data_IF_688039136708
#
_entry.id   IF_688039136708
#
_cell.length_a   1.000
_cell.length_b   1.000
_cell.length_c   1.000
_cell.angle_alpha   90.00
_cell.angle_beta   90.00
_cell.angle_gamma   90.00
#
_symmetry.space_group_name_H-M   'P 1'
#
loop_
_entity.id
_entity.type
_entity.pdbx_description
1 polymer ?
#
# COMPACT_ATOMS: atom_id res chain seq x y z
N UNK A 1 16.99 23.44 -1.54
CA UNK A 1 15.86 22.49 -0.61
C UNK A 1 14.74 22.40 -1.88
N UNK A 2 14.79 21.42 -2.94
CA UNK A 2 13.31 21.07 -3.29
C UNK A 2 12.18 20.62 -2.75
N UNK A 3 11.65 20.51 -2.16
CA UNK A 3 10.42 20.05 -0.79
C UNK A 3 10.03 18.72 -1.81
N UNK A 4 10.66 17.51 -1.95
CA UNK A 4 9.67 16.65 -2.89
C UNK A 4 8.58 16.19 -2.17
N UNK A 5 7.41 16.63 -2.69
CA UNK A 5 5.95 16.55 -2.62
C UNK A 5 6.10 15.40 -3.09
N UNK A 6 6.15 14.16 -3.11
CA UNK A 6 6.14 12.91 -4.00
C UNK A 6 4.47 12.03 -3.65
N UNK A 7 4.22 12.55 -5.00
CA UNK A 7 2.56 12.58 -5.46
C UNK A 7 2.74 11.33 -5.97
N UNK A 8 1.76 10.24 -5.42
CA UNK A 8 2.21 8.98 -6.01
C UNK A 8 0.99 8.74 -7.71
N UNK A 9 1.48 8.44 -8.14
CA UNK A 9 0.72 8.18 -9.61
C UNK A 9 -0.71 7.99 -9.28
N UNK A 10 -1.64 8.41 -10.28
CA UNK A 10 -2.79 8.35 -10.02
C UNK A 10 -3.97 7.04 -9.92
N UNK A 11 -3.00 5.81 -9.82
CA UNK A 11 -3.46 4.76 -9.78
C UNK A 11 -2.61 4.19 -8.43
N UNK A 12 -2.46 4.70 -7.49
CA UNK A 12 -1.73 4.21 -5.96
C UNK A 12 -3.11 3.88 -5.11
N UNK A 13 -2.77 3.06 -4.56
CA UNK A 13 -4.33 2.36 -3.51
C UNK A 13 -3.34 2.92 -1.69
N UNK A 14 -4.10 2.80 -1.13
CA UNK A 14 -3.47 3.23 0.61
C UNK A 14 -3.91 1.69 0.73
N UNK A 15 -2.90 1.16 1.72
CA UNK A 15 -3.08 -0.46 2.44
C UNK A 15 -2.64 -0.38 3.63
N UNK A 16 -3.51 -0.57 4.36
CA UNK A 16 -3.19 -0.62 5.51
C UNK A 16 -3.29 -2.53 6.35
N UNK A 17 -1.98 -2.45 6.84
CA UNK A 17 -2.07 -3.92 7.31
C UNK A 17 -1.89 -3.53 9.14
N UNK A 18 -2.85 -4.67 9.51
CA UNK A 18 -2.61 -5.06 10.94
C UNK A 18 -1.89 -5.99 11.35
N UNK A 19 -1.34 -5.79 12.19
CA UNK A 19 0.01 -7.01 13.11
C UNK A 19 -0.40 -6.82 14.46
N UNK A 20 -1.28 -7.55 14.73
CA UNK A 20 -2.11 -7.96 16.16
C UNK A 20 -2.63 -6.37 16.59
N UNK A 21 -1.60 -5.94 17.70
CA UNK A 21 -2.21 -4.22 17.77
C UNK A 21 -1.65 -2.99 17.10
N UNK A 22 -0.84 -3.45 16.14
CA UNK A 22 -0.14 -2.36 14.96
C UNK A 22 -1.02 -2.42 14.30
N UNK A 23 -0.21 -1.20 13.78
CA UNK A 23 -1.23 -0.83 12.84
C UNK A 23 0.06 0.08 11.52
N UNK A 24 -0.27 -0.20 10.25
CA UNK A 24 0.93 0.15 9.59
C UNK A 24 -0.14 0.84 7.82
N UNK A 25 0.16 1.95 8.08
CA UNK A 25 -0.46 2.58 6.50
C UNK A 25 0.84 2.72 5.53
N UNK A 26 0.68 2.45 4.17
CA UNK A 26 1.65 2.61 3.37
C UNK A 26 0.99 2.79 1.70
N UNK A 27 1.03 3.72 0.82
CA UNK A 27 0.82 3.71 -0.29
C UNK A 27 1.31 2.20 -1.48
N UNK A 28 0.69 2.29 -2.43
CA UNK A 28 1.46 0.86 -3.04
C UNK A 28 0.77 0.97 -4.74
N UNK A 29 1.29 0.48 -5.26
CA UNK A 29 0.46 0.61 -6.83
C UNK A 29 -0.46 -0.66 -7.39
N UNK A 30 -1.61 0.09 -7.82
CA UNK A 30 -3.43 -0.95 -7.84
C UNK A 30 -2.10 -2.05 -8.73
N UNK A 31 -1.19 -2.36 -9.51
CA UNK A 31 -0.40 -3.28 -10.13
C UNK A 31 -0.53 -4.50 -8.83
N UNK A 32 0.46 -3.74 -7.82
CA UNK A 32 0.83 -4.60 -7.08
C UNK A 32 -0.10 -5.21 -5.97
N UNK A 33 -0.94 -4.54 -5.52
CA UNK A 33 -2.43 -4.68 -5.29
C UNK A 33 -2.91 -6.32 -5.29
N UNK A 34 -3.15 -6.43 -6.31
CA UNK A 34 -3.58 -7.74 -7.03
C UNK A 34 -2.33 -9.11 -6.73
N UNK A 35 -1.57 -8.82 -7.02
CA UNK A 35 -0.34 -10.19 -6.61
C UNK A 35 -0.14 -10.26 -4.62
N UNK A 36 -0.49 -8.67 -4.12
CA UNK A 36 -0.32 -8.74 -2.79
C UNK A 36 -1.04 -10.12 -2.30
N UNK A 37 -2.52 -9.28 -2.62
CA UNK A 37 -3.86 -10.30 -2.44
C UNK A 37 -4.04 -11.60 -2.65
N UNK A 38 -3.14 -11.99 -3.54
CA UNK A 38 -3.01 -13.10 -4.29
C UNK A 38 -2.19 -14.36 -2.83
N UNK A 39 -1.20 -13.72 -2.76
CA UNK A 39 -0.18 -13.91 -2.24
C UNK A 39 -0.82 -14.27 -0.54
N UNK A 40 -1.51 -12.90 0.03
CA UNK A 40 -2.41 -12.79 1.33
C UNK A 40 -3.25 -14.39 1.70
N UNK A 41 -3.67 -14.20 0.35
CA UNK A 41 -5.51 -15.33 0.45
C UNK A 41 -4.74 -16.61 0.69
N UNK A 42 -3.40 -17.45 0.05
CA UNK A 42 -2.64 -18.49 0.55
C UNK A 42 -2.46 -18.96 1.72
N UNK A 43 -1.92 -17.94 2.13
CA UNK A 43 -1.47 -17.67 3.44
C UNK A 43 -1.82 -16.70 4.46
N UNK A 44 -3.39 -16.43 5.35
CA UNK A 44 -3.74 -15.46 5.71
C UNK A 44 -2.50 -15.47 7.33
N UNK A 45 -1.42 -14.28 7.22
CA UNK A 45 -0.35 -13.90 8.26
C UNK A 45 -0.87 -12.74 9.10
N UNK A 46 -1.47 -11.56 8.49
CA UNK A 46 -2.16 -10.03 9.06
C UNK A 46 -3.77 -9.80 8.81
N UNK A 47 -4.37 -9.36 8.80
CA UNK A 47 -5.78 -8.20 8.26
C UNK A 47 -5.27 -7.11 7.44
N UNK A 48 -5.41 -7.39 6.65
CA UNK A 48 -5.34 -6.22 4.89
C UNK A 48 -6.92 -5.29 4.53
N UNK A 49 -6.17 -3.88 4.69
CA UNK A 49 -7.38 -3.26 4.05
C UNK A 49 -7.07 -2.44 3.14
N UNK A 50 -7.66 -1.97 1.55
CA UNK A 50 -7.58 -1.24 1.20
C UNK A 50 -8.83 -0.30 0.63
N UNK A 51 -8.08 1.12 0.95
CA UNK A 51 -8.73 1.92 0.49
C UNK A 51 -8.26 2.79 -0.74
N UNK A 52 -9.24 2.63 -2.22
CA UNK A 52 -9.18 3.55 -3.26
C UNK A 52 -9.22 5.18 -2.86
N UNK A 53 -9.80 5.35 -1.97
CA UNK A 53 -10.58 6.73 -2.56
C UNK A 53 -10.11 7.46 -0.82
N UNK A 54 -9.05 8.11 -0.30
CA UNK A 54 -9.09 9.18 0.61
C UNK A 54 -8.49 10.48 -0.07
N UNK A 55 -9.53 11.19 -0.44
CA UNK A 55 -10.39 12.12 -1.06
C UNK A 55 -10.04 13.36 0.24
N UNK A 56 -9.48 12.85 1.13
CA UNK A 56 -8.88 13.55 2.33
C UNK A 56 -7.28 13.94 2.30
N UNK A 57 -6.82 15.30 1.80
CA UNK A 57 -5.56 16.07 1.72
C UNK A 57 -4.60 15.18 3.11
N UNK A 58 -4.69 13.99 3.39
CA UNK A 58 -3.22 13.77 4.25
C UNK A 58 -2.26 13.41 3.18
N UNK A 59 -1.29 13.96 4.29
CA UNK A 59 0.05 13.22 3.25
C UNK A 59 -0.12 11.97 2.92
N UNK A 60 0.05 11.47 2.03
CA UNK A 60 0.18 9.78 0.99
C UNK A 60 0.82 9.18 2.47
N UNK A 61 0.27 7.91 2.63
CA UNK A 61 2.08 6.96 3.27
C UNK A 61 2.85 6.83 2.71
N UNK A 62 3.94 6.47 3.51
CA UNK A 62 5.16 6.07 2.71
C UNK A 62 5.26 4.78 2.05
N UNK A 63 6.06 4.69 0.79
CA UNK A 63 5.90 3.46 -0.09
C UNK A 63 6.09 2.06 0.54
N UNK A 64 5.13 1.61 0.33
CA UNK A 64 5.40 -0.24 1.12
C UNK A 64 7.02 -0.53 0.26
N UNK A 65 7.41 -1.02 1.30
CA UNK A 65 9.46 -0.68 1.24
C UNK A 65 9.72 -2.15 0.23
N UNK A 66 8.88 -2.95 0.49
CA UNK A 66 9.18 -4.38 -0.60
C UNK A 66 7.60 -4.50 -1.86
N UNK A 67 7.36 -3.29 -2.22
CA UNK A 67 6.52 -3.50 -2.96
C UNK A 67 7.51 -3.84 -4.48
N UNK A 68 8.55 -4.15 -4.99
CA UNK A 68 8.82 -4.86 -6.39
C UNK A 68 8.82 -5.77 -5.79
N UNK A 69 8.37 -6.69 -4.92
CA UNK A 69 8.34 -8.05 -5.30
C UNK A 69 7.57 -8.52 -5.57
N UNK A 70 6.46 -7.16 -5.51
CA UNK A 70 4.92 -8.13 -6.35
C UNK A 70 4.89 -7.50 -7.18
N UNK A 71 5.70 -6.67 -8.30
CA UNK A 71 5.91 -6.35 -9.37
C UNK A 71 4.96 -7.67 -10.73
N UNK A 72 5.47 -8.52 -10.36
CA UNK A 72 5.94 -9.87 -11.09
C UNK A 72 6.86 -9.72 -11.73
N UNK A 73 7.10 -10.93 -12.89
CA UNK A 73 8.15 -10.56 -13.59
C UNK A 73 8.17 -9.28 -14.88
#
# INVERSE_FOLDING_TARGET
MTSETWFPPADDVHLRIWLGDMVFDYAVSAVVVHNLIEDWSRRRWCTIEFMRDTAEKRLLPRRLPCERLFLGP
#
